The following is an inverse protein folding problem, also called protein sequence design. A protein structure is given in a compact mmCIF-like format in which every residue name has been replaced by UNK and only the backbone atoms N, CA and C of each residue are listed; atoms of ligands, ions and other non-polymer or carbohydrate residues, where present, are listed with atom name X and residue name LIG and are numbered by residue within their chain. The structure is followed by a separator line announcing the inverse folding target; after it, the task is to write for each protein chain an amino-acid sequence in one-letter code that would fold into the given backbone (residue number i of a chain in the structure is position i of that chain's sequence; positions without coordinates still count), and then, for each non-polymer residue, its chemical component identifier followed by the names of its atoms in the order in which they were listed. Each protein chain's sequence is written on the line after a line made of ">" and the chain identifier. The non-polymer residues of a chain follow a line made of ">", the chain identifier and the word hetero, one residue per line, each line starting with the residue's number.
data_IF_766612891312
#
_entry.id   IF_766612891312
#
_cell.length_a   1.000
_cell.length_b   1.000
_cell.length_c   1.000
_cell.angle_alpha   90.00
_cell.angle_beta   90.00
_cell.angle_gamma   90.00
#
_symmetry.space_group_name_H-M   'P 1'
#
loop_
_entity.id
_entity.type
_entity.pdbx_description
1 polymer ?
#
# COMPACT_ATOMS: atom_id res chain seq x y z
N UNK A 1 1.39 -52.94 -57.79
CA UNK A 1 0.57 -52.37 -57.31
C UNK A 1 1.21 -52.06 -56.11
N UNK A 2 0.89 -50.83 -55.97
CA UNK A 2 1.53 -49.49 -55.21
C UNK A 2 1.34 -49.86 -53.52
N UNK A 3 2.00 -50.56 -52.61
CA UNK A 3 1.82 -50.30 -51.28
C UNK A 3 2.63 -48.80 -50.46
N UNK A 4 1.70 -48.12 -50.24
CA UNK A 4 1.95 -47.18 -49.39
C UNK A 4 2.65 -47.23 -47.70
N UNK A 5 3.66 -46.96 -47.67
CA UNK A 5 4.16 -46.93 -46.20
C UNK A 5 4.05 -45.85 -45.64
N UNK A 6 3.02 -46.18 -44.67
CA UNK A 6 2.44 -45.37 -43.61
C UNK A 6 4.05 -44.93 -42.82
N UNK A 7 4.53 -43.62 -42.96
CA UNK A 7 5.47 -43.33 -41.82
C UNK A 7 5.04 -42.65 -40.47
N UNK A 8 5.86 -43.59 -38.94
CA UNK A 8 5.12 -42.82 -38.10
C UNK A 8 5.67 -41.40 -37.48
N UNK A 9 4.79 -40.35 -37.15
CA UNK A 9 5.34 -39.01 -37.13
C UNK A 9 5.72 -39.29 -35.44
N UNK A 10 6.83 -39.59 -35.25
CA UNK A 10 7.19 -39.38 -33.67
C UNK A 10 7.54 -38.04 -33.06
N UNK A 11 6.43 -37.92 -32.35
CA UNK A 11 6.26 -36.15 -31.58
C UNK A 11 6.96 -36.54 -30.77
N UNK A 12 8.07 -35.67 -30.68
CA UNK A 12 8.80 -35.90 -29.28
C UNK A 12 8.05 -34.31 -28.60
N UNK A 13 7.94 -34.61 -27.86
CA UNK A 13 7.22 -34.07 -26.50
C UNK A 13 8.77 -33.37 -25.92
N UNK A 14 9.16 -32.60 -26.18
CA UNK A 14 10.07 -32.07 -25.46
C UNK A 14 9.28 -31.05 -24.17
N UNK A 15 9.99 -31.78 -22.79
CA UNK A 15 8.92 -30.51 -21.48
C UNK A 15 9.29 -29.17 -21.69
N UNK A 16 8.40 -28.31 -22.22
CA UNK A 16 9.06 -27.11 -21.96
C UNK A 16 9.47 -26.82 -20.51
N UNK A 17 10.62 -26.53 -20.22
CA UNK A 17 11.41 -26.23 -18.68
C UNK A 17 10.61 -24.84 -18.60
N UNK A 18 9.26 -24.92 -17.84
CA UNK A 18 8.95 -23.83 -16.93
C UNK A 18 9.64 -23.41 -16.22
N UNK A 19 10.47 -21.86 -16.83
CA UNK A 19 11.24 -21.47 -16.02
C UNK A 19 10.73 -20.93 -15.10
N UNK A 20 10.80 -21.13 -13.79
CA UNK A 20 9.64 -20.46 -12.23
C UNK A 20 9.72 -18.82 -12.82
N UNK A 21 8.76 -18.50 -12.96
CA UNK A 21 8.33 -16.41 -12.83
C UNK A 21 8.81 -16.24 -11.62
N UNK A 22 10.28 -15.76 -11.58
CA UNK A 22 10.41 -15.29 -10.16
C UNK A 22 9.71 -13.80 -10.63
N UNK A 23 10.06 -12.77 -9.74
CA UNK A 23 9.78 -11.37 -9.65
C UNK A 23 10.56 -10.41 -10.68
N UNK A 24 10.88 -11.29 -11.89
CA UNK A 24 12.54 -10.22 -12.68
C UNK A 24 11.07 -9.13 -13.65
N UNK A 25 9.53 -9.78 -13.67
CA UNK A 25 8.49 -9.18 -14.28
C UNK A 25 8.68 -7.62 -14.15
N UNK A 26 8.83 -7.50 -12.32
CA UNK A 26 8.85 -6.20 -11.72
C UNK A 26 9.88 -5.32 -12.32
N UNK A 27 11.29 -5.87 -12.69
CA UNK A 27 12.39 -5.55 -12.82
C UNK A 27 12.46 -4.84 -14.58
N UNK A 28 11.27 -3.70 -14.90
CA UNK A 28 11.59 -3.20 -15.59
C UNK A 28 11.84 -1.79 -15.50
N UNK A 29 13.24 -1.32 -16.40
CA UNK A 29 13.52 -0.10 -16.17
C UNK A 29 12.52 1.13 -15.84
N UNK A 30 13.01 2.00 -14.87
CA UNK A 30 12.31 2.98 -14.64
C UNK A 30 12.51 4.28 -15.83
N UNK A 31 12.57 3.91 -16.80
CA UNK A 31 12.90 4.96 -17.77
C UNK A 31 11.26 5.41 -18.66
N UNK A 32 11.08 6.38 -18.30
CA UNK A 32 9.72 7.63 -18.97
C UNK A 32 9.42 7.74 -17.89
N UNK A 33 9.66 7.16 -16.47
CA UNK A 33 9.19 7.40 -15.26
C UNK A 33 9.59 8.47 -14.62
N UNK A 34 8.88 9.53 -13.57
CA UNK A 34 9.84 9.84 -12.68
C UNK A 34 10.51 9.85 -11.48
N UNK A 35 11.47 9.79 -11.21
CA UNK A 35 11.96 9.16 -10.15
C UNK A 35 12.00 10.39 -9.03
N UNK A 36 11.99 9.94 -8.10
CA UNK A 36 12.36 10.54 -6.52
C UNK A 36 13.55 11.49 -6.34
N UNK A 37 13.68 12.91 -6.31
CA UNK A 37 14.45 14.05 -5.94
C UNK A 37 14.47 14.41 -4.62
N UNK A 38 15.61 14.22 -4.04
CA UNK A 38 16.16 14.61 -2.70
C UNK A 38 15.37 16.20 -2.57
N UNK A 39 15.65 16.96 -3.38
CA UNK A 39 15.67 18.50 -3.75
C UNK A 39 13.64 18.55 -3.55
N UNK A 40 12.92 17.81 -3.74
CA UNK A 40 11.40 17.70 -3.41
C UNK A 40 11.00 18.17 -2.11
N UNK A 41 9.91 19.10 -1.96
CA UNK A 41 9.78 19.25 -0.91
C UNK A 41 8.15 19.18 -0.68
N UNK A 42 7.10 18.45 -0.06
CA UNK A 42 6.06 18.30 0.19
C UNK A 42 5.24 19.37 0.60
N UNK A 43 4.66 19.51 -0.22
CA UNK A 43 3.31 20.77 -0.33
C UNK A 43 2.00 20.37 -0.45
N UNK A 44 1.25 20.47 0.71
CA UNK A 44 -0.08 20.04 0.92
C UNK A 44 -0.98 21.22 0.50
N UNK A 45 -2.25 21.15 0.19
CA UNK A 45 -2.82 19.35 -0.38
C UNK A 45 -2.01 18.82 -0.90
N UNK A 46 -2.13 19.43 -2.03
CA UNK A 46 -1.67 18.81 -3.30
C UNK A 46 -0.85 17.19 -3.45
N UNK A 47 0.11 17.27 -2.50
CA UNK A 47 0.90 15.64 -2.58
C UNK A 47 0.22 14.61 -1.94
N UNK A 48 -1.42 14.93 -1.51
CA UNK A 48 -2.37 13.77 -0.75
C UNK A 48 -2.80 13.39 -1.89
N UNK A 49 -2.64 14.03 -2.89
CA UNK A 49 -3.29 13.25 -4.64
C UNK A 49 -2.33 12.26 -5.06
N UNK A 50 -2.78 11.64 -5.83
CA UNK A 50 -1.84 10.70 -6.82
C UNK A 50 -1.16 11.57 -7.70
N UNK A 51 0.12 11.05 -7.89
CA UNK A 51 1.67 10.87 -8.82
C UNK A 51 1.45 10.33 -9.92
N UNK A 52 0.39 10.04 -10.52
CA UNK A 52 0.33 9.79 -12.26
C UNK A 52 1.88 8.99 -12.67
N UNK A 53 3.09 10.29 -12.60
CA UNK A 53 4.15 10.18 -13.29
C UNK A 53 5.34 9.18 -12.39
N UNK A 54 4.88 8.89 -11.57
CA UNK A 54 5.50 7.53 -10.90
C UNK A 54 4.89 6.04 -10.98
N UNK A 55 5.84 5.15 -10.84
CA UNK A 55 5.17 3.95 -11.68
C UNK A 55 4.08 3.39 -10.50
N UNK A 56 4.58 3.32 -9.00
CA UNK A 56 4.23 3.05 -7.90
C UNK A 56 3.64 3.93 -7.14
N UNK A 57 2.45 3.82 -6.42
CA UNK A 57 2.25 4.29 -5.26
C UNK A 57 0.49 3.99 -4.41
N UNK A 58 1.00 4.45 -3.02
CA UNK A 58 0.06 3.67 -2.30
C UNK A 58 -0.87 4.98 -1.05
N UNK A 59 -1.86 4.77 -0.68
CA UNK A 59 -2.68 5.05 0.67
C UNK A 59 -2.98 4.05 1.66
N UNK A 60 -2.25 3.99 2.84
CA UNK A 60 -1.66 2.82 3.98
C UNK A 60 -2.06 3.20 4.94
N UNK A 61 -3.43 2.68 5.29
CA UNK A 61 -4.07 2.62 7.06
C UNK A 61 -3.54 1.62 7.91
N UNK A 62 -3.22 1.53 8.73
CA UNK A 62 -3.35 0.63 9.69
C UNK A 62 -4.34 0.71 10.92
N UNK A 63 -4.95 0.24 12.01
CA UNK A 63 -5.54 0.81 13.06
C UNK A 63 -5.24 -0.18 13.97
N UNK A 64 -5.00 0.03 15.53
CA UNK A 64 -5.24 -0.70 16.69
C UNK A 64 -6.39 -0.47 17.62
N UNK A 65 -7.55 -0.76 17.48
CA UNK A 65 -9.07 -0.45 17.88
C UNK A 65 -9.50 -1.50 19.08
N UNK A 66 -10.09 -0.93 20.22
CA UNK A 66 -10.69 -1.41 21.09
C UNK A 66 -12.33 -1.73 21.10
N UNK A 67 -13.26 -2.47 21.38
CA UNK A 67 -14.36 -2.53 22.00
C UNK A 67 -14.35 -2.10 23.51
N UNK A 68 -15.90 -2.15 24.26
CA UNK A 68 -15.92 -0.92 25.18
C UNK A 68 -15.35 -2.33 26.46
N UNK A 69 -15.31 -3.20 25.90
CA UNK A 69 -15.50 -4.99 27.01
C UNK A 69 -13.72 -4.35 26.84
N UNK A 70 -12.33 -4.03 25.91
CA UNK A 70 -11.36 -3.58 25.68
C UNK A 70 -11.00 -5.28 25.10
N UNK A 71 -11.68 -5.64 24.42
CA UNK A 71 -11.39 -6.77 23.22
C UNK A 71 -10.48 -6.08 21.92
N UNK A 72 -9.44 -6.37 21.86
CA UNK A 72 -8.38 -6.51 20.62
C UNK A 72 -9.14 -6.58 18.91
N UNK A 73 -8.99 -5.83 18.29
CA UNK A 73 -9.18 -5.56 16.79
C UNK A 73 -7.96 -5.17 16.23
N UNK A 74 -7.77 -5.34 14.78
CA UNK A 74 -6.74 -5.03 13.84
C UNK A 74 -7.36 -4.10 12.55
N UNK A 75 -7.32 -3.20 11.87
CA UNK A 75 -7.52 -3.11 10.89
C UNK A 75 -6.34 -3.14 9.73
N UNK A 76 -6.70 -2.82 8.53
CA UNK A 76 -5.85 -2.30 7.54
C UNK A 76 -6.97 -2.10 6.48
N UNK A 77 -6.49 -0.70 5.86
CA UNK A 77 -7.35 -0.19 4.45
C UNK A 77 -5.97 0.32 3.34
N UNK A 78 -5.62 0.02 2.52
CA UNK A 78 -4.64 0.01 1.47
C UNK A 78 -5.32 0.14 -0.08
N UNK A 79 -4.85 1.23 -0.83
CA UNK A 79 -5.14 1.76 -1.77
C UNK A 79 -3.78 1.80 -2.75
N UNK A 80 -3.61 0.95 -3.60
CA UNK A 80 -2.35 0.73 -4.88
C UNK A 80 -2.36 0.84 -5.85
N UNK A 81 -1.63 1.94 -6.39
CA UNK A 81 -1.77 2.57 -7.94
C UNK A 81 -0.48 1.55 -8.60
N UNK A 82 -0.62 1.21 -9.86
CA UNK A 82 0.47 0.97 -10.71
C UNK A 82 0.14 1.16 -11.73
N UNK A 83 1.32 2.01 -12.64
CA UNK A 83 1.53 2.17 -13.81
C UNK A 83 2.00 1.50 -14.55
N UNK A 84 0.79 1.19 -15.72
CA UNK A 84 1.36 -0.08 -16.44
C UNK A 84 2.18 0.59 -17.71
N UNK A 85 1.85 2.33 -17.96
CA UNK A 85 3.23 2.25 -18.93
C UNK A 85 3.58 4.58 -18.62
N UNK A 86 5.08 4.59 -18.82
CA UNK A 86 4.76 5.94 -17.99
C UNK A 86 4.24 6.87 -19.29
N UNK A 87 3.96 8.26 -18.33
CA UNK A 87 3.57 9.67 -19.07
C UNK A 87 2.26 9.92 -18.31
N UNK A 88 1.87 9.12 -17.26
CA UNK A 88 0.74 9.59 -16.71
C UNK A 88 -0.86 9.01 -16.68
N UNK A 89 -1.16 8.80 -17.87
CA UNK A 89 -2.43 8.85 -18.60
C UNK A 89 -3.15 8.31 -17.73
N UNK A 90 -4.47 8.13 -17.29
CA UNK A 90 -5.50 7.60 -16.42
C UNK A 90 -5.69 6.16 -16.84
N UNK A 91 -5.63 5.86 -18.20
CA UNK A 91 -5.97 4.38 -18.36
C UNK A 91 -4.57 3.51 -18.67
N UNK A 92 -3.42 4.21 -18.44
CA UNK A 92 -2.44 3.81 -18.11
C UNK A 92 -2.59 3.06 -16.91
N UNK A 93 -3.30 3.69 -15.93
CA UNK A 93 -3.34 2.79 -13.88
C UNK A 93 -3.86 1.93 -14.01
N UNK A 94 -3.56 0.80 -13.33
CA UNK A 94 -4.00 -0.38 -12.51
C UNK A 94 -4.16 0.24 -11.08
N UNK A 95 -5.00 -0.25 -10.30
CA UNK A 95 -5.51 0.35 -9.02
C UNK A 95 -5.87 -1.51 -8.24
N UNK A 96 -5.18 -1.05 -7.16
CA UNK A 96 -5.92 -2.30 -6.34
C UNK A 96 -6.01 -1.83 -4.74
N UNK A 97 -7.52 -2.14 -4.06
CA UNK A 97 -7.32 -1.84 -3.00
C UNK A 97 -7.75 -3.30 -2.40
N UNK A 98 -7.10 -3.43 -0.71
CA UNK A 98 -7.02 -4.57 0.17
C UNK A 98 -7.40 -3.82 1.39
N UNK A 99 -8.81 -4.62 1.83
CA UNK A 99 -8.80 -4.22 3.51
C UNK A 99 -8.84 -5.67 4.45
N UNK A 100 -8.66 -5.21 5.50
CA UNK A 100 -8.75 -6.56 6.07
C UNK A 100 -9.11 -6.14 7.57
N UNK A 101 -9.64 -7.16 8.12
CA UNK A 101 -10.31 -7.26 9.83
C UNK A 101 -9.23 -8.28 10.68
N UNK A 102 -8.72 -8.12 12.14
CA UNK A 102 -8.27 -8.98 12.77
C UNK A 102 -8.99 -8.93 13.94
N UNK A 103 -9.46 -9.88 14.48
CA UNK A 103 -10.21 -10.70 15.36
C UNK A 103 -9.58 -11.29 16.26
N UNK A 104 -9.95 -11.65 17.34
CA UNK A 104 -9.59 -12.61 18.38
C UNK A 104 -9.79 -13.83 17.87
N UNK A 105 -10.93 -13.86 16.62
CA UNK A 105 -11.25 -15.39 16.43
C UNK A 105 -10.63 -15.79 14.49
N UNK A 106 -10.07 -14.61 14.13
CA UNK A 106 -9.28 -15.28 12.71
C UNK A 106 -9.15 -13.55 11.87
N UNK A 107 -8.70 -13.68 10.56
CA UNK A 107 -8.40 -12.63 9.86
C UNK A 107 -9.33 -12.90 8.77
N UNK A 108 -9.93 -11.85 8.53
CA UNK A 108 -10.68 -11.57 7.29
C UNK A 108 -10.56 -10.67 6.58
N UNK A 109 -10.17 -10.65 5.09
CA UNK A 109 -9.64 -9.94 4.10
C UNK A 109 -10.41 -9.78 2.69
N UNK A 110 -10.41 -8.65 2.01
CA UNK A 110 -11.12 -8.46 0.98
C UNK A 110 -9.98 -8.13 0.08
N UNK A 111 -10.03 -8.00 -1.58
CA UNK A 111 -9.67 -7.35 -2.09
C UNK A 111 -10.34 -6.43 -3.35
N UNK A 112 -9.99 -5.78 -4.29
CA UNK A 112 -10.31 -5.03 -5.15
C UNK A 112 -9.46 -4.73 -6.50
N UNK A 113 -9.80 -5.17 -7.65
CA UNK A 113 -8.77 -4.39 -8.83
C UNK A 113 -9.90 -3.16 -9.65
N UNK A 114 -9.26 -2.26 -10.14
CA UNK A 114 -9.65 -1.38 -11.12
C UNK A 114 -8.87 -0.84 -12.23
N UNK A 115 -9.40 -0.62 -13.41
CA UNK A 115 -8.76 -0.05 -14.42
C UNK A 115 -8.69 1.19 -14.20
N UNK A 116 -8.01 1.89 -13.84
CA UNK A 116 -8.00 3.41 -14.28
C UNK A 116 -8.71 4.35 -15.43
N UNK A 117 -9.00 5.43 -15.40
CA UNK A 117 -9.19 6.48 -16.52
C UNK A 117 -11.23 5.67 -16.56
N UNK A 118 -11.50 5.11 -16.20
CA UNK A 118 -13.08 4.57 -16.58
C UNK A 118 -14.11 5.00 -14.85
N UNK A 119 -13.39 5.79 -13.91
CA UNK A 119 -14.10 6.34 -12.79
C UNK A 119 -14.17 5.23 -11.72
N UNK A 120 -14.14 4.30 -11.95
CA UNK A 120 -14.14 2.97 -10.86
C UNK A 120 -13.02 3.44 -9.51
N UNK A 121 -11.71 3.94 -9.57
CA UNK A 121 -10.92 4.18 -8.82
C UNK A 121 -10.27 5.61 -8.95
N UNK A 122 -9.57 6.13 -7.81
CA UNK A 122 -8.79 7.26 -8.28
C UNK A 122 -8.70 8.09 -7.05
N UNK A 123 -7.68 9.09 -6.89
CA UNK A 123 -7.66 9.78 -5.74
C UNK A 123 -7.98 11.43 -6.08
N UNK A 124 -8.56 12.14 -4.94
CA UNK A 124 -8.59 13.91 -5.22
C UNK A 124 -8.12 14.12 -3.92
N UNK A 125 -6.91 15.53 -4.17
CA UNK A 125 -6.29 15.75 -3.18
C UNK A 125 -7.46 16.99 -2.55
N UNK A 126 -8.26 17.76 -3.09
CA UNK A 126 -8.72 18.58 -2.21
C UNK A 126 -10.56 18.85 -2.46
N UNK A 127 -11.73 18.43 -2.16
CA UNK A 127 -11.40 17.50 -0.81
C UNK A 127 -11.39 16.16 -0.64
N UNK A 128 -10.01 15.54 0.41
CA UNK A 128 -9.71 14.37 -0.01
C UNK A 128 -10.45 13.53 -0.50
N UNK A 129 -10.46 13.06 -0.71
CA UNK A 129 -11.29 11.46 -1.59
C UNK A 129 -10.18 10.45 -1.84
N UNK A 130 -10.04 9.10 -1.31
CA UNK A 130 -9.24 8.02 -2.36
C UNK A 130 -10.42 6.62 -2.00
N UNK A 131 -10.82 5.97 -3.51
CA UNK A 131 -12.06 5.37 -3.58
C UNK A 131 -11.44 4.35 -4.92
N UNK A 132 -11.91 2.86 -4.37
CA UNK A 132 -12.04 1.74 -5.03
C UNK A 132 -13.39 1.80 -5.35
N UNK A 133 -14.65 1.35 -6.37
CA UNK A 133 -15.80 0.74 -6.36
C UNK A 133 -16.60 2.24 -4.84
N UNK A 134 -17.22 1.02 -4.16
CA UNK A 134 -17.82 1.47 -2.86
C UNK A 134 -16.72 1.84 -1.57
N UNK A 135 -15.69 1.30 -1.51
CA UNK A 135 -14.40 2.01 -0.68
C UNK A 135 -14.41 2.69 -0.71
N UNK A 136 -13.87 3.52 0.77
CA UNK A 136 -13.49 5.12 0.35
C UNK A 136 -12.42 5.61 1.66
N UNK A 137 -11.97 6.34 1.71
CA UNK A 137 -10.87 7.06 2.61
C UNK A 137 -11.14 8.42 1.97
N UNK A 138 -12.48 9.37 2.29
CA UNK A 138 -12.18 10.77 2.64
C UNK A 138 -13.03 11.43 3.39
N UNK A 139 -13.14 13.06 3.26
CA UNK A 139 -13.27 14.25 4.27
C UNK A 139 -13.02 15.67 3.54
N UNK A 140 -12.97 16.46 4.49
CA UNK A 140 -12.32 17.52 3.85
C UNK A 140 -11.18 17.86 3.62
N UNK A 141 -10.17 17.58 4.42
CA UNK A 141 -8.88 16.91 3.94
C UNK A 141 -8.46 15.41 4.91
N UNK A 142 -7.21 15.47 4.61
CA UNK A 142 -6.55 14.02 4.74
C UNK A 142 -6.38 13.77 6.38
N UNK A 143 -6.15 14.79 7.20
CA UNK A 143 -6.43 14.80 8.51
C UNK A 143 -7.73 14.61 9.13
N UNK A 144 -8.70 14.51 8.66
CA UNK A 144 -10.12 14.32 9.19
C UNK A 144 -10.78 13.42 8.18
N UNK A 145 -10.74 12.34 8.21
CA UNK A 145 -11.13 11.18 6.59
C UNK A 145 -12.73 9.88 7.42
N UNK A 146 -13.65 9.87 6.73
CA UNK A 146 -14.22 8.69 7.04
C UNK A 146 -13.39 7.33 6.10
N UNK A 147 -13.42 6.42 6.81
CA UNK A 147 -12.65 5.16 6.20
C UNK A 147 -13.91 3.93 6.18
N UNK A 148 -14.18 3.81 4.89
CA UNK A 148 -14.94 2.67 4.67
C UNK A 148 -14.34 1.27 3.75
N UNK A 149 -14.36 -0.22 3.90
CA UNK A 149 -14.58 -1.10 3.18
C UNK A 149 -15.67 -2.03 3.72
N UNK A 150 -15.88 -3.05 2.49
CA UNK A 150 -16.93 -4.28 2.93
C UNK A 150 -16.23 -5.40 1.76
N UNK A 151 -16.47 -6.49 2.78
CA UNK A 151 -17.11 -7.72 2.29
C UNK A 151 -17.91 -8.89 2.40
N UNK A 152 -17.95 -10.15 2.07
CA UNK A 152 -19.45 -10.37 2.32
C UNK A 152 -18.87 -10.83 3.88
N UNK A 153 -18.00 -10.86 4.39
CA UNK A 153 -18.08 -11.21 5.79
C UNK A 153 -17.78 -10.19 6.59
N UNK A 154 -17.12 -8.93 6.30
CA UNK A 154 -16.94 -8.08 7.06
C UNK A 154 -17.72 -6.47 6.61
N UNK A 155 -17.74 -5.69 7.45
CA UNK A 155 -17.71 -4.00 6.84
C UNK A 155 -16.79 -3.21 8.03
N UNK A 156 -16.62 -2.35 8.00
CA UNK A 156 -16.34 -0.85 9.02
C UNK A 156 -16.81 0.31 7.82
N UNK A 157 -16.56 0.66 9.12
CA UNK A 157 -17.06 2.44 9.15
C UNK A 157 -16.17 3.70 9.87
N UNK A 158 -15.54 3.65 9.66
CA UNK A 158 -14.22 4.54 10.47
C UNK A 158 -14.02 5.96 10.55
N UNK A 159 -14.23 6.77 11.35
CA UNK A 159 -13.78 7.87 11.57
C UNK A 159 -12.31 8.22 12.14
N UNK A 160 -11.22 8.82 10.82
CA UNK A 160 -9.99 8.88 11.84
C UNK A 160 -9.28 10.44 11.81
N UNK A 161 -9.35 10.84 12.95
CA UNK A 161 -8.97 12.38 13.05
C UNK A 161 -7.40 12.79 13.42
N UNK A 162 -6.55 13.45 13.37
CA UNK A 162 -5.55 14.20 13.94
C UNK A 162 -5.38 15.60 14.22
N UNK A 163 -4.45 16.30 15.07
CA UNK A 163 -4.20 17.82 14.67
C UNK A 163 -3.06 17.65 14.77
N UNK A 164 -1.88 16.74 14.50
CA UNK A 164 -0.90 16.59 14.42
C UNK A 164 -0.59 16.81 13.06
N UNK A 165 0.76 17.24 12.90
CA UNK A 165 1.67 17.23 11.61
C UNK A 165 1.84 16.18 10.64
N UNK A 166 1.28 15.97 9.52
CA UNK A 166 2.25 14.67 8.74
C UNK A 166 3.72 14.94 8.86
N UNK A 167 4.65 13.73 8.98
CA UNK A 167 5.88 13.61 9.23
C UNK A 167 6.44 12.90 8.37
N UNK A 168 7.34 13.75 7.43
CA UNK A 168 8.00 13.37 6.14
C UNK A 168 9.14 12.30 6.73
N UNK A 169 9.40 11.01 6.01
CA UNK A 169 10.23 10.07 6.50
C UNK A 169 11.62 10.30 5.77
N UNK A 170 12.67 9.80 6.46
CA UNK A 170 13.98 9.89 5.43
C UNK A 170 14.51 11.35 5.71
N UNK A 171 15.37 11.79 4.30
CA UNK A 171 15.48 13.32 4.74
C UNK A 171 14.55 14.02 4.34
N UNK A 172 13.90 14.67 4.88
CA UNK A 172 12.43 15.77 4.32
C UNK A 172 11.49 15.33 3.32
N UNK A 173 11.41 13.73 3.51
CA UNK A 173 10.47 12.89 2.62
C UNK A 173 11.13 12.14 1.74
N UNK A 174 12.73 12.31 1.49
CA UNK A 174 13.36 11.58 0.38
C UNK A 174 13.82 10.13 1.56
N UNK A 175 13.16 9.34 1.05
CA UNK A 175 13.31 7.85 1.93
C UNK A 175 14.58 6.70 1.23
N UNK A 176 15.80 6.97 1.20
CA UNK A 176 16.19 5.68 0.62
C UNK A 176 16.03 4.40 1.29
N UNK A 177 16.49 3.46 0.03
CA UNK A 177 15.65 2.16 0.73
C UNK A 177 16.12 0.52 0.38
N UNK A 178 17.56 0.87 -0.42
CA UNK A 178 18.61 0.25 -0.52
C UNK A 178 19.90 0.90 -0.59
N UNK A 179 20.90 -0.16 -0.48
CA UNK A 179 22.52 -0.07 -0.58
C UNK A 179 22.88 0.85 -1.92
N UNK A 180 22.38 0.26 -2.95
CA UNK A 180 21.89 0.96 -4.45
C UNK A 180 21.66 2.34 -4.73
N UNK A 181 21.12 2.52 -3.94
CA UNK A 181 19.91 4.53 -3.55
C UNK A 181 19.30 4.31 -4.11
N UNK A 182 17.77 3.21 -4.28
CA UNK A 182 16.77 2.88 -4.80
C UNK A 182 16.04 4.09 -3.36
N UNK A 183 14.91 5.37 -3.77
CA UNK A 183 14.11 5.97 -3.11
C UNK A 183 13.03 5.89 -3.21
N UNK A 184 12.13 6.66 -2.42
CA UNK A 184 11.04 7.18 -2.44
C UNK A 184 10.68 8.66 -2.22
N UNK A 185 9.54 9.05 -2.13
CA UNK A 185 8.49 10.08 -1.42
C UNK A 185 8.04 9.46 -0.37
N UNK A 186 7.90 9.42 0.66
CA UNK A 186 7.13 9.39 1.92
C UNK A 186 6.86 10.14 2.86
N UNK A 187 6.05 10.11 3.26
CA UNK A 187 5.51 10.52 4.83
C UNK A 187 4.09 9.65 5.18
N UNK A 188 4.25 9.78 6.61
CA UNK A 188 3.42 9.38 7.46
C UNK A 188 2.07 10.33 8.59
N UNK A 189 0.93 9.83 8.67
CA UNK A 189 0.07 10.49 10.07
C UNK A 189 -0.04 9.45 11.04
N UNK A 190 0.47 9.55 11.74
CA UNK A 190 0.62 8.53 12.82
C UNK A 190 0.09 8.75 14.07
N UNK A 191 -0.70 9.87 13.98
CA UNK A 191 -1.57 10.22 15.44
C UNK A 191 -2.75 10.03 14.90
N UNK A 192 -3.14 9.39 14.47
CA UNK A 192 -4.78 9.60 14.31
C UNK A 192 -5.66 8.51 15.16
N UNK A 193 -6.73 9.65 15.78
CA UNK A 193 -7.58 8.80 16.62
C UNK A 193 -8.43 8.25 16.16
N UNK A 194 -9.47 6.73 16.30
CA UNK A 194 -10.10 6.40 15.86
C UNK A 194 -11.52 6.07 16.48
N UNK A 195 -12.75 6.94 15.54
CA UNK A 195 -14.41 5.91 16.18
C UNK A 195 -14.94 5.43 14.92
N UNK A 196 -15.61 4.39 15.36
CA UNK A 196 -16.84 3.93 14.48
C UNK A 196 -17.20 2.53 15.01
N UNK A 197 -17.68 1.97 13.88
CA UNK A 197 -17.80 0.41 14.10
C UNK A 197 -17.62 -0.99 12.76
N UNK A 198 -17.65 -2.29 13.49
CA UNK A 198 -17.26 -3.16 12.80
C UNK A 198 -18.41 -3.89 12.35
N UNK A 199 -18.50 -3.99 11.41
CA UNK A 199 -19.46 -5.36 11.33
C UNK A 199 -19.18 -6.36 11.12
N UNK A 200 -19.19 -7.35 12.03
CA UNK A 200 -18.81 -8.88 11.50
C UNK A 200 -19.74 -10.05 12.04
N UNK A 201 -19.58 -11.17 11.50
CA UNK A 201 -20.62 -12.21 11.52
C UNK A 201 -21.53 -12.69 12.86
N UNK A 202 -20.25 -11.97 13.89
CA UNK A 202 -21.06 -12.53 15.40
C UNK A 202 -22.02 -11.11 15.30
N UNK A 203 -21.81 -9.49 14.95
CA UNK A 203 -22.73 -8.34 15.26
C UNK A 203 -22.05 -7.09 15.22
N UNK A 204 -22.71 -6.80 15.05
CA UNK A 204 -21.67 -5.10 14.98
C UNK A 204 -21.34 -4.35 16.71
N UNK A 205 -19.64 -4.02 16.22
CA UNK A 205 -18.60 -4.08 17.56
C UNK A 205 -18.05 -2.81 17.13
N UNK A 206 -18.88 -1.86 17.64
CA UNK A 206 -18.78 -0.04 18.39
C UNK A 206 -17.08 -0.37 18.80
N UNK A 207 -16.07 0.18 18.11
CA UNK A 207 -14.78 0.61 18.43
C UNK A 207 -14.56 1.47 18.09
N UNK A 208 -12.99 1.91 18.90
CA UNK A 208 -12.44 3.18 19.26
C UNK A 208 -10.47 3.07 19.65
N UNK A 209 -9.90 3.62 19.15
CA UNK A 209 -8.55 3.15 19.04
C UNK A 209 -7.37 4.09 18.11
N UNK A 210 -6.12 3.83 17.99
CA UNK A 210 -4.86 4.65 17.23
C UNK A 210 -4.56 4.20 16.12
N UNK A 211 -5.18 4.94 14.85
CA UNK A 211 -4.52 4.42 13.49
C UNK A 211 -3.04 5.35 12.89
N UNK A 212 -2.49 4.54 12.39
CA UNK A 212 -1.34 5.50 11.36
C UNK A 212 -1.68 5.05 9.46
N UNK A 213 -1.43 6.58 9.24
CA UNK A 213 -1.22 6.23 7.42
C UNK A 213 0.26 6.53 6.97
N UNK A 214 0.21 5.74 5.91
CA UNK A 214 1.33 5.75 5.49
C UNK A 214 1.04 6.38 3.86
N UNK A 215 1.79 7.23 3.14
CA UNK A 215 1.78 7.75 1.59
C UNK A 215 3.18 7.75 1.18
N UNK A 216 3.43 6.41 0.03
CA UNK A 216 4.67 6.75 -0.43
C UNK A 216 4.19 6.58 -2.04
N UNK A 217 5.50 7.04 -2.83
CA UNK A 217 5.43 7.07 -4.51
C UNK A 217 7.24 6.49 -4.65
N UNK A 218 6.86 6.01 -6.17
CA UNK A 218 8.22 5.72 -6.39
C UNK A 218 8.35 5.15 -7.79
N UNK A 219 9.47 4.72 -8.57
CA UNK A 219 9.26 4.19 -10.16
C UNK A 219 10.75 3.57 -9.90
N UNK A 220 11.68 3.26 -8.77
CA UNK A 220 12.45 2.26 -9.02
C UNK A 220 12.32 0.67 -8.74
N UNK A 221 12.15 -0.15 -9.44
CA UNK A 221 12.09 -1.49 -8.77
C UNK A 221 12.65 -2.10 -7.47
N UNK A 222 12.02 -2.89 -7.04
CA UNK A 222 12.58 -3.63 -6.03
C UNK A 222 14.02 -4.56 -6.57
N UNK A 223 15.33 -4.51 -5.84
CA UNK A 223 16.65 -4.88 -6.65
C UNK A 223 16.08 -6.87 -6.84
N UNK A 224 16.74 -7.52 -7.87
CA UNK A 224 16.35 -8.53 -8.13
C UNK A 224 16.50 -9.39 -7.31
N UNK A 225 17.43 -9.63 -6.29
CA UNK A 225 17.76 -9.48 -5.62
C UNK A 225 17.37 -9.76 -4.12
N UNK A 226 16.22 -8.92 -3.94
CA UNK A 226 14.89 -8.62 -2.51
C UNK A 226 14.78 -10.38 -2.74
N UNK A 227 14.48 -10.23 -1.77
CA UNK A 227 12.92 -11.73 -1.28
C UNK A 227 11.90 -10.78 -0.67
N UNK A 228 11.68 -10.25 -0.16
CA UNK A 228 10.31 -9.45 0.37
C UNK A 228 11.51 -8.23 1.57
N UNK A 229 10.00 -7.37 1.79
CA UNK A 229 9.94 -6.66 3.10
C UNK A 229 9.10 -6.71 4.15
N UNK A 230 10.14 -6.47 5.47
CA UNK A 230 9.01 -6.07 6.65
C UNK A 230 9.05 -4.98 7.09
N UNK A 231 7.94 -4.95 7.44
CA UNK A 231 7.49 -3.31 8.19
C UNK A 231 6.48 -3.19 9.26
N UNK A 232 6.96 -2.53 10.37
CA UNK A 232 6.12 -1.93 11.48
C UNK A 232 6.20 -0.99 11.62
N UNK A 233 4.89 -0.53 12.25
CA UNK A 233 4.70 0.90 12.84
C UNK A 233 3.90 0.58 14.22
N UNK A 234 4.55 1.34 15.30
CA UNK A 234 4.78 1.18 17.10
C UNK A 234 3.95 2.06 17.30
N UNK A 235 2.90 2.23 18.63
CA UNK A 235 2.56 3.21 18.81
C UNK A 235 3.64 3.11 20.15
N UNK A 236 3.73 3.83 21.07
CA UNK A 236 4.71 3.51 21.86
C UNK A 236 3.97 4.40 23.30
N UNK A 237 4.20 3.75 24.50
CA UNK A 237 3.12 4.20 25.51
C UNK A 237 3.44 5.75 26.49
N UNK A 238 4.63 6.30 25.75
CA UNK A 238 5.18 7.60 26.16
C UNK A 238 4.67 8.54 25.32
N UNK A 239 3.84 8.02 23.83
CA UNK A 239 3.37 8.93 22.71
C UNK A 239 4.15 9.13 21.66
N UNK A 240 5.51 8.59 21.89
CA UNK A 240 6.54 8.51 21.23
C UNK A 240 5.64 7.45 19.87
N UNK A 241 6.13 7.31 18.32
CA UNK A 241 6.08 6.71 17.17
C UNK A 241 7.33 5.85 16.99
N UNK A 242 7.35 4.77 16.08
CA UNK A 242 8.93 4.39 15.52
C UNK A 242 7.81 3.44 14.09
N UNK A 243 8.82 3.62 13.79
CA UNK A 243 8.47 3.07 12.32
C UNK A 243 9.66 2.12 11.51
N UNK A 244 10.03 1.14 11.46
CA UNK A 244 10.32 0.36 11.34
C UNK A 244 10.55 -0.67 9.60
N UNK A 245 11.76 -0.61 9.12
CA UNK A 245 11.59 -1.62 7.95
C UNK A 245 13.03 -2.50 7.83
N UNK A 246 12.98 -3.49 7.06
CA UNK A 246 13.89 -4.38 7.00
C UNK A 246 14.11 -5.13 5.12
N UNK A 247 14.92 -4.89 4.63
CA UNK A 247 14.76 -5.94 3.33
C UNK A 247 15.57 -6.81 3.26
N UNK A 248 15.37 -7.89 3.76
CA UNK A 248 16.53 -9.32 3.07
C UNK A 248 16.97 -9.25 1.72
N UNK A 249 18.48 -9.10 1.85
CA UNK A 249 18.80 -9.37 0.51
C UNK A 249 19.56 -10.79 0.21
N UNK A 250 19.82 -11.27 -0.68
CA UNK A 250 20.33 -12.27 -0.68
C UNK A 250 21.91 -12.69 -0.17
N UNK A 251 22.61 -11.51 -1.19
CA UNK A 251 23.84 -11.26 -1.45
C UNK A 251 24.38 -10.33 -0.57
N UNK A 252 23.73 -9.18 -0.51
CA UNK A 252 24.58 -7.81 0.01
C UNK A 252 23.90 -8.13 2.17
N UNK A 253 23.52 -8.89 2.57
CA UNK A 253 23.14 -8.37 3.67
C UNK A 253 21.72 -7.84 4.25
N UNK A 254 21.62 -7.76 5.08
CA UNK A 254 19.52 -6.85 5.43
C UNK A 254 19.81 -5.53 5.52
N UNK A 255 18.85 -4.56 4.62
CA UNK A 255 18.96 -3.34 4.91
C UNK A 255 18.04 -2.73 5.79
N UNK A 256 18.32 -2.41 6.77
CA UNK A 256 17.38 -1.72 8.02
C UNK A 256 17.45 -0.27 8.41
N UNK A 257 16.01 0.52 8.41
CA UNK A 257 15.49 2.15 8.31
C UNK A 257 14.59 1.52 9.68
N UNK A 258 14.91 2.97 10.51
CA UNK A 258 13.84 2.80 11.22
C UNK A 258 13.88 4.46 12.18
N UNK A 259 12.76 5.47 12.04
CA UNK A 259 13.12 6.74 12.56
C UNK A 259 12.03 6.46 13.92
N UNK A 260 12.26 7.07 15.01
CA UNK A 260 12.08 7.46 15.54
C UNK A 260 10.93 8.82 15.90
N UNK A 261 9.72 9.01 15.81
CA UNK A 261 9.31 9.94 15.75
C UNK A 261 8.36 10.63 17.35
N UNK A 262 9.14 11.83 17.28
CA UNK A 262 8.91 12.22 18.92
C UNK A 262 7.06 12.66 19.42
N UNK A 263 6.95 12.20 20.32
CA UNK A 263 5.37 12.40 20.79
C UNK A 263 5.28 14.33 20.08
N UNK A 264 3.74 14.71 19.84
CA UNK A 264 3.25 15.75 19.59
C UNK A 264 3.44 16.70 20.81
N UNK A 265 4.30 17.93 21.01
CA UNK A 265 4.54 18.86 22.16
C UNK A 265 2.98 19.56 22.31
#
# INVERSE_FOLDING_TARGET
>A
MSAKALLPLLFCFMPSLAIAQGFAQLGQTSEGYALPDPATRFTFPDDHGSHPEFRIEWWYVTANLKDAEGTDYGIQWTLFRNALSPGGKPEEQAWMGHAAVSTPAGHLFAERLARGGIGQAGVTAEPFEAFIDEWRMAGPDLATVSVTAQSHEFRYDLELSSDAPFVPQGEDGYSVKSFVGQASHYYSQPFYTVTGTLSLPEGEVHVSGRAWLDREWYSQPLSSDQTGWDWVSLHLSDGEKLMGYRRPARAEGTYVFGPCIAAPG
#
